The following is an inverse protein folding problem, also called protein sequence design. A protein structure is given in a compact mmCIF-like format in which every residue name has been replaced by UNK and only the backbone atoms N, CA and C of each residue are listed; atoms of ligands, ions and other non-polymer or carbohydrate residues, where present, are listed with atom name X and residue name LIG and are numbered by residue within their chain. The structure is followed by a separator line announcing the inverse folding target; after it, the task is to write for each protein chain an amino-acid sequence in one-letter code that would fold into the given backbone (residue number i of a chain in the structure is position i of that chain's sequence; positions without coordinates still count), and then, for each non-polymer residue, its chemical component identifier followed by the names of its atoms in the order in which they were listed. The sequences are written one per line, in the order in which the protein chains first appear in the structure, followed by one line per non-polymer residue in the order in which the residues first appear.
data_IF_752308750927
#
_entry.id   IF_752308750927
#
_cell.length_a   1.000
_cell.length_b   1.000
_cell.length_c   1.000
_cell.angle_alpha   90.00
_cell.angle_beta   90.00
_cell.angle_gamma   90.00
#
_symmetry.space_group_name_H-M   'P 1'
#
loop_
_entity.id
_entity.type
_entity.pdbx_description
1 polymer ?
#
# COMPACT_ATOMS: atom_id res chain seq x y z
N UNK A 1 57.77 -28.11 29.41
CA UNK A 1 57.09 -28.09 27.89
C UNK A 1 55.50 -27.74 28.17
N UNK A 2 55.44 -26.43 28.33
CA UNK A 2 53.90 -25.90 28.92
C UNK A 2 53.42 -24.74 27.46
N UNK A 3 52.50 -25.55 27.11
CA UNK A 3 51.56 -25.09 25.76
C UNK A 3 50.80 -23.64 25.76
N UNK A 4 51.33 -22.64 25.26
CA UNK A 4 50.83 -21.52 24.99
C UNK A 4 49.06 -21.50 24.65
N UNK A 5 48.21 -20.71 25.20
CA UNK A 5 46.89 -20.48 25.02
C UNK A 5 46.65 -20.15 23.57
N UNK A 6 45.35 -20.69 22.96
CA UNK A 6 45.56 -19.97 21.49
C UNK A 6 44.08 -19.52 21.53
N UNK A 7 44.41 -18.41 21.65
CA UNK A 7 43.31 -17.11 21.18
C UNK A 7 42.61 -17.31 20.39
N UNK A 8 41.06 -17.42 20.57
CA UNK A 8 39.88 -17.79 19.51
C UNK A 8 39.86 -16.29 18.30
N UNK A 9 39.64 -16.14 17.54
CA UNK A 9 39.42 -15.14 16.06
C UNK A 9 38.22 -15.10 16.23
N UNK A 10 37.53 -13.73 15.92
CA UNK A 10 36.39 -13.77 16.30
C UNK A 10 36.33 -13.73 14.85
N UNK A 11 34.43 -14.76 14.52
CA UNK A 11 33.94 -15.04 13.11
C UNK A 11 33.23 -13.57 12.85
N UNK A 12 33.74 -13.04 12.03
CA UNK A 12 33.18 -11.68 11.42
C UNK A 12 31.64 -12.79 11.13
N UNK A 13 30.22 -12.38 11.52
CA UNK A 13 29.02 -12.84 11.18
C UNK A 13 28.74 -11.83 9.69
N UNK A 14 28.82 -12.15 8.99
CA UNK A 14 28.31 -11.80 7.37
C UNK A 14 26.68 -11.86 7.80
N UNK A 15 26.33 -10.04 7.94
CA UNK A 15 25.32 -9.84 7.82
C UNK A 15 25.23 -9.44 6.39
N UNK A 16 24.07 -9.98 5.89
CA UNK A 16 23.15 -9.66 4.47
C UNK A 16 23.48 -8.30 4.37
N UNK A 17 24.33 -8.25 3.24
CA UNK A 17 24.34 -7.21 2.81
C UNK A 17 22.70 -6.21 2.12
N UNK A 18 22.07 -5.64 3.27
CA UNK A 18 20.51 -5.17 2.93
C UNK A 18 21.25 -3.66 2.15
N UNK A 19 20.51 -4.12 0.79
CA UNK A 19 21.30 -2.77 -0.40
C UNK A 19 19.97 -1.92 -0.38
N UNK A 20 20.18 -0.52 0.48
CA UNK A 20 19.68 0.53 0.71
C UNK A 20 19.34 0.88 -0.44
N UNK A 21 18.06 1.14 -1.13
CA UNK A 21 17.62 1.64 -2.18
C UNK A 21 17.26 2.80 -2.29
N UNK A 22 17.24 4.12 -2.85
CA UNK A 22 16.88 5.29 -2.07
C UNK A 22 15.63 5.52 -2.72
N UNK A 23 14.37 5.74 -2.27
CA UNK A 23 13.05 5.76 -2.77
C UNK A 23 12.26 7.46 -2.17
N UNK A 24 11.72 7.95 -3.51
CA UNK A 24 11.07 8.96 -3.17
C UNK A 24 9.54 8.76 -2.96
N UNK A 25 9.03 9.57 -2.23
CA UNK A 25 7.57 9.35 -2.72
C UNK A 25 6.62 10.39 -3.09
N UNK A 26 5.45 10.14 -3.37
CA UNK A 26 5.06 11.22 -4.18
C UNK A 26 3.55 11.09 -4.63
N UNK A 27 2.64 12.08 -4.30
CA UNK A 27 1.10 12.12 -4.68
C UNK A 27 0.86 11.86 -5.53
N UNK A 28 -0.03 10.81 -6.04
CA UNK A 28 -0.78 10.53 -7.21
C UNK A 28 -1.22 11.81 -7.74
N UNK A 29 -2.06 13.03 -7.02
CA UNK A 29 -1.75 14.60 -7.21
C UNK A 29 -1.51 15.68 -8.15
N UNK A 30 -0.15 14.74 -8.11
CA UNK A 30 0.90 15.44 -9.08
C UNK A 30 1.23 14.87 -10.49
N UNK A 31 0.29 14.35 -10.47
CA UNK A 31 0.02 13.57 -12.31
C UNK A 31 -0.85 14.30 -12.98
N UNK A 32 -0.47 14.85 -14.49
CA UNK A 32 -2.04 15.24 -15.12
C UNK A 32 -3.11 13.75 -14.79
N UNK A 33 -4.18 14.43 -15.21
CA UNK A 33 -5.19 13.24 -14.97
C UNK A 33 -4.94 12.38 -16.39
N UNK A 34 -4.45 12.96 -17.50
CA UNK A 34 -4.65 11.65 -18.46
C UNK A 34 -3.72 11.21 -18.49
N UNK A 35 -2.67 11.47 -17.67
CA UNK A 35 -1.60 10.34 -17.58
C UNK A 35 -1.80 9.77 -16.52
N UNK A 36 -2.44 9.44 -15.15
CA UNK A 36 -2.79 8.82 -14.32
C UNK A 36 -3.90 7.52 -15.36
N UNK A 37 -4.65 8.15 -15.43
CA UNK A 37 -5.79 7.60 -16.38
C UNK A 37 -5.07 6.75 -17.27
N UNK A 38 -4.13 7.06 -18.09
CA UNK A 38 -3.54 5.85 -18.99
C UNK A 38 -2.61 5.25 -18.28
N UNK A 39 -1.52 5.42 -17.38
CA UNK A 39 -1.17 4.26 -16.60
C UNK A 39 -1.80 3.51 -15.88
N UNK A 40 -2.92 3.86 -15.00
CA UNK A 40 -4.38 2.95 -14.35
C UNK A 40 -4.68 1.73 -15.52
N UNK A 41 -4.80 2.09 -17.05
CA UNK A 41 -5.29 1.87 -17.48
C UNK A 41 -4.44 0.56 -18.12
N UNK A 42 -2.75 0.85 -17.76
CA UNK A 42 -2.10 -0.28 -18.61
C UNK A 42 -1.80 -1.07 -17.22
N UNK A 43 -1.96 -0.67 -16.20
CA UNK A 43 -2.01 -1.76 -14.53
C UNK A 43 -3.64 -2.69 -14.81
N UNK A 44 -4.54 -2.09 -15.18
CA UNK A 44 -5.65 -2.78 -15.23
C UNK A 44 -5.70 -3.89 -16.44
N UNK A 45 -5.05 -3.57 -17.79
CA UNK A 45 -4.72 -4.70 -18.60
C UNK A 45 -3.38 -5.63 -18.57
N UNK A 46 -2.36 -5.06 -17.34
CA UNK A 46 -0.96 -6.16 -17.26
C UNK A 46 -1.87 -7.57 -16.85
N UNK A 47 -0.76 -8.34 -17.49
CA UNK A 47 -0.90 -9.78 -16.80
C UNK A 47 -0.11 -10.08 -15.54
N UNK A 48 -1.10 -10.36 -14.76
CA UNK A 48 -0.59 -10.82 -12.88
C UNK A 48 0.51 -12.01 -13.33
N UNK A 49 1.87 -11.94 -12.62
CA UNK A 49 2.81 -12.86 -12.81
C UNK A 49 2.90 -13.14 -11.52
N UNK A 50 3.20 -14.39 -10.34
CA UNK A 50 3.57 -14.39 -9.31
C UNK A 50 2.91 -13.34 -8.60
N UNK A 51 1.61 -12.64 -8.15
CA UNK A 51 1.38 -11.39 -7.57
C UNK A 51 2.04 -10.12 -7.67
N UNK A 52 2.81 -9.99 -9.01
CA UNK A 52 3.36 -8.90 -9.37
C UNK A 52 2.00 -8.65 -10.55
N UNK A 53 2.42 -7.17 -10.37
CA UNK A 53 1.84 -6.47 -11.50
C UNK A 53 2.80 -6.05 -12.51
N UNK A 54 3.51 -6.83 -13.41
CA UNK A 54 4.28 -5.79 -14.51
C UNK A 54 3.62 -5.23 -15.69
N UNK A 55 3.87 -3.75 -15.28
CA UNK A 55 3.07 -2.81 -16.61
C UNK A 55 3.77 -2.85 -17.83
N UNK A 56 3.09 -3.32 -18.73
CA UNK A 56 3.85 -2.93 -19.98
C UNK A 56 3.95 -1.62 -20.79
N UNK A 57 5.06 -1.44 -20.10
CA UNK A 57 5.10 0.26 -20.66
C UNK A 57 6.30 0.79 -21.68
N UNK A 58 6.42 1.29 -22.93
CA UNK A 58 7.46 1.12 -24.13
C UNK A 58 8.50 1.96 -23.62
N UNK A 59 8.37 2.95 -22.22
CA UNK A 59 9.38 4.04 -21.85
C UNK A 59 9.70 3.65 -20.43
N UNK A 60 8.99 3.40 -19.25
CA UNK A 60 9.28 3.06 -18.28
C UNK A 60 9.05 1.63 -17.77
N UNK A 61 9.96 1.29 -16.06
CA UNK A 61 9.64 -0.02 -15.92
C UNK A 61 8.91 0.55 -14.74
N UNK A 62 7.65 -0.30 -14.59
CA UNK A 62 6.25 0.40 -13.50
C UNK A 62 6.01 -0.85 -12.62
N UNK A 63 5.69 -0.88 -11.69
CA UNK A 63 5.49 -2.05 -10.58
C UNK A 63 4.24 -1.29 -9.94
N UNK A 64 2.94 -2.03 -9.96
CA UNK A 64 1.90 -1.42 -9.58
C UNK A 64 1.37 -2.45 -8.18
N UNK A 65 1.44 -1.07 -6.99
CA UNK A 65 0.20 -1.57 -5.68
C UNK A 65 -0.50 -1.06 -5.82
N UNK A 66 -1.23 -1.37 -4.73
CA UNK A 66 -2.74 -1.52 -4.01
C UNK A 66 -3.54 0.32 -4.27
N UNK A 67 -2.01 1.18 -3.94
CA UNK A 67 -2.82 2.36 -3.67
C UNK A 67 -1.99 3.43 -5.13
N UNK A 68 -1.55 2.73 -6.04
CA UNK A 68 -0.56 3.59 -6.91
C UNK A 68 0.26 2.48 -7.23
N UNK A 69 1.72 3.21 -7.87
CA UNK A 69 2.67 2.45 -8.78
C UNK A 69 3.99 3.57 -8.44
N UNK A 70 4.90 2.14 -8.59
CA UNK A 70 6.76 2.65 -8.43
C UNK A 70 7.06 2.63 -9.82
N UNK A 71 7.98 3.73 -10.23
CA UNK A 71 8.28 4.08 -11.48
C UNK A 71 10.13 3.58 -11.08
N UNK A 72 10.60 2.99 -11.86
CA UNK A 72 11.70 2.91 -11.66
C UNK A 72 12.88 3.68 -12.70
N UNK A 73 13.64 4.20 -12.07
CA UNK A 73 14.47 5.60 -12.47
C UNK A 73 15.93 5.12 -12.98
N UNK A 74 16.32 3.92 -12.97
CA UNK A 74 17.53 3.41 -13.71
C UNK A 74 17.44 3.99 -14.92
N UNK A 75 16.43 4.30 -16.00
CA UNK A 75 16.76 4.63 -17.07
C UNK A 75 16.72 6.13 -17.72
N UNK A 76 16.78 7.09 -16.87
CA UNK A 76 16.85 7.95 -16.76
C UNK A 76 17.70 8.98 -17.34
N UNK A 77 19.18 8.36 -16.87
CA UNK A 77 20.09 9.07 -16.72
C UNK A 77 20.70 8.98 -18.36
N UNK A 78 20.40 7.64 -18.84
CA UNK A 78 20.24 7.14 -20.24
C UNK A 78 19.96 8.21 -21.73
N UNK A 79 18.66 9.13 -20.97
CA UNK A 79 17.93 10.45 -21.76
C UNK A 79 18.49 11.77 -21.61
N UNK A 80 18.74 12.44 -22.76
CA UNK A 80 19.45 13.67 -22.55
C UNK A 80 18.38 14.33 -22.50
N UNK A 81 17.28 14.53 -23.14
CA UNK A 81 16.40 14.93 -23.02
C UNK A 81 15.10 14.41 -22.94
N UNK A 82 13.78 14.68 -22.89
CA UNK A 82 12.80 13.99 -22.18
C UNK A 82 11.96 14.09 -23.71
N UNK A 83 11.32 11.87 -22.89
CA UNK A 83 10.88 11.51 -24.04
C UNK A 83 9.50 12.20 -24.43
N UNK A 84 9.42 12.51 -25.63
CA UNK A 84 7.94 12.64 -26.62
C UNK A 84 6.97 11.87 -25.77
N UNK A 85 6.67 10.95 -25.39
CA UNK A 85 5.63 9.84 -25.51
C UNK A 85 5.07 10.19 -23.20
N UNK A 86 5.94 10.97 -22.85
CA UNK A 86 5.92 11.58 -21.35
C UNK A 86 5.76 12.88 -20.96
N UNK A 87 4.51 13.53 -20.40
CA UNK A 87 4.16 14.80 -19.99
C UNK A 87 5.49 15.33 -19.61
N UNK A 88 5.45 16.92 -19.56
CA UNK A 88 6.28 17.61 -18.97
C UNK A 88 6.32 17.58 -17.58
N UNK A 89 5.10 17.21 -16.80
CA UNK A 89 4.96 17.47 -15.40
C UNK A 89 5.59 16.22 -14.80
N UNK A 90 4.88 14.68 -15.38
CA UNK A 90 5.61 13.23 -14.67
C UNK A 90 7.02 13.29 -15.37
N UNK A 91 7.68 14.21 -16.15
CA UNK A 91 8.89 13.92 -16.19
C UNK A 91 9.68 14.94 -14.95
N UNK A 92 9.43 16.23 -15.16
CA UNK A 92 10.13 16.63 -13.48
C UNK A 92 10.02 16.25 -12.57
N UNK A 93 8.77 15.10 -11.88
CA UNK A 93 8.66 14.57 -10.72
C UNK A 93 9.77 13.26 -11.12
N UNK A 94 9.94 12.73 -11.89
CA UNK A 94 11.23 11.59 -12.40
C UNK A 94 12.44 12.02 -12.14
N UNK A 95 12.72 13.40 -12.90
CA UNK A 95 13.95 14.16 -12.91
C UNK A 95 14.29 14.41 -11.39
N UNK A 96 13.14 15.15 -10.48
CA UNK A 96 13.80 15.63 -9.55
C UNK A 96 13.72 14.44 -8.42
N UNK A 97 13.44 13.43 -8.28
CA UNK A 97 13.15 12.35 -7.77
C UNK A 97 15.12 11.76 -8.13
N UNK A 98 15.43 11.86 -9.40
CA UNK A 98 16.69 11.18 -9.47
C UNK A 98 17.74 12.18 -9.50
N UNK A 99 17.92 13.71 -9.24
CA UNK A 99 18.66 14.80 -8.90
C UNK A 99 18.96 14.47 -7.30
N UNK A 100 17.37 13.90 -6.34
CA UNK A 100 17.93 13.29 -4.88
C UNK A 100 18.42 11.87 -4.82
N UNK A 101 18.67 11.29 -5.69
CA UNK A 101 19.45 10.19 -5.55
C UNK A 101 18.87 8.74 -5.73
N UNK A 102 17.29 8.87 -5.91
CA UNK A 102 16.42 8.21 -5.92
C UNK A 102 16.31 7.19 -6.81
N UNK A 103 16.26 5.89 -6.73
CA UNK A 103 15.98 4.66 -7.59
C UNK A 103 14.93 4.44 -8.14
N UNK A 104 13.95 5.11 -7.84
CA UNK A 104 12.93 4.63 -7.12
C UNK A 104 11.91 6.10 -6.54
N UNK A 105 10.90 6.14 -7.79
CA UNK A 105 9.49 6.86 -7.24
C UNK A 105 8.41 6.44 -7.13
N UNK A 106 7.99 6.35 -5.97
CA UNK A 106 6.42 5.59 -5.36
C UNK A 106 5.47 6.80 -5.84
N UNK A 107 4.00 6.79 -6.40
CA UNK A 107 3.23 7.28 -6.55
C UNK A 107 2.14 6.78 -5.82
N UNK A 108 1.92 7.43 -4.55
CA UNK A 108 0.62 7.24 -4.02
C UNK A 108 -0.68 7.99 -4.13
N UNK A 109 -1.63 7.03 -3.77
CA UNK A 109 -2.67 8.13 -3.58
C UNK A 109 -3.20 8.93 -2.19
N UNK A 110 -2.42 8.13 -1.06
CA UNK A 110 -2.49 8.50 0.11
C UNK A 110 -1.19 9.15 0.27
N UNK A 111 -0.84 9.46 0.08
CA UNK A 111 0.70 10.73 0.14
C UNK A 111 -0.08 12.05 0.18
N UNK A 112 0.34 13.02 0.82
CA UNK A 112 -0.15 14.16 0.73
C UNK A 112 0.58 14.94 -0.72
N UNK A 113 -0.04 15.48 -0.65
CA UNK A 113 0.81 16.77 -2.21
C UNK A 113 1.73 17.46 -1.60
N UNK A 114 2.81 17.46 -2.45
CA UNK A 114 3.86 18.97 -1.88
C UNK A 114 3.69 20.08 -2.39
N UNK A 115 3.92 21.44 -2.05
CA UNK A 115 4.21 22.62 -2.22
C UNK A 115 4.97 22.80 -3.41
N UNK A 116 6.03 21.72 -3.39
CA UNK A 116 7.24 21.66 -4.92
C UNK A 116 6.76 21.43 -5.75
N UNK A 117 5.21 20.50 -5.94
CA UNK A 117 5.44 20.94 -7.99
C UNK A 117 3.87 20.83 -7.64
N UNK A 118 2.94 20.87 -9.44
CA UNK A 118 1.67 21.33 -9.10
C UNK A 118 0.80 20.11 -8.77
N UNK A 119 -0.65 20.22 -8.45
CA UNK A 119 -1.15 19.60 -8.39
C UNK A 119 -2.46 19.63 -9.19
N UNK A 120 -3.05 18.61 -9.72
CA UNK A 120 -4.31 18.27 -10.76
C UNK A 120 -5.36 17.70 -9.85
N UNK A 121 -5.93 18.99 -9.88
CA UNK A 121 -7.39 18.40 -9.33
C UNK A 121 -7.97 16.80 -9.33
N UNK A 122 -8.12 16.08 -8.36
CA UNK A 122 -9.00 15.11 -8.79
C UNK A 122 -10.54 15.06 -8.97
N UNK A 123 -11.15 15.92 -9.85
CA UNK A 123 -12.74 16.16 -10.51
C UNK A 123 -13.33 16.07 -9.12
N UNK A 124 -13.84 17.15 -8.00
CA UNK A 124 -14.96 17.26 -8.14
C UNK A 124 -16.13 17.89 -8.68
N UNK A 125 -16.69 17.54 -8.51
CA UNK A 125 -17.91 17.27 -8.61
C UNK A 125 -18.56 18.08 -7.25
N UNK A 126 -18.87 19.67 -7.59
CA UNK A 126 -19.23 20.21 -6.48
C UNK A 126 -20.40 19.89 -5.53
N UNK A 127 -20.13 19.62 -4.43
CA UNK A 127 -20.76 19.60 -2.87
C UNK A 127 -20.52 20.80 -2.21
N UNK A 128 -20.95 22.25 -2.20
CA UNK A 128 -20.46 23.09 -1.05
C UNK A 128 -21.18 22.51 0.32
N UNK A 129 -20.25 22.31 0.96
CA UNK A 129 -20.34 22.12 2.30
C UNK A 129 -21.39 22.24 3.11
N UNK A 130 -21.36 20.84 4.74
CA UNK A 130 -21.31 21.19 5.89
C UNK A 130 -20.75 20.29 6.74
N UNK A 131 -20.63 21.12 8.38
CA UNK A 131 -19.58 20.51 8.77
C UNK A 131 -19.66 18.82 8.95
N UNK A 132 -18.54 17.91 9.81
CA UNK A 132 -18.86 16.76 9.69
C UNK A 132 -19.62 15.95 10.23
N UNK A 133 -20.21 14.77 9.85
CA UNK A 133 -21.41 14.07 10.21
C UNK A 133 -20.47 12.56 10.10
N UNK A 134 -20.16 11.63 11.21
CA UNK A 134 -19.49 10.44 10.98
C UNK A 134 -20.60 9.29 9.92
N UNK A 135 -19.47 8.68 9.44
CA UNK A 135 -19.63 7.73 8.60
C UNK A 135 -19.84 6.49 9.30
N UNK A 136 -20.58 6.33 10.50
CA UNK A 136 -21.14 4.73 11.00
C UNK A 136 -22.36 5.00 11.29
N UNK A 137 -22.78 5.12 10.50
CA UNK A 137 -24.79 4.89 10.63
C UNK A 137 -25.05 3.31 9.92
N UNK A 138 -24.23 2.07 10.16
CA UNK A 138 -24.53 1.06 9.45
C UNK A 138 -26.42 0.75 9.87
N UNK A 139 -26.70 0.18 8.59
CA UNK A 139 -28.48 0.36 8.44
C UNK A 139 -28.93 -1.60 9.87
N UNK A 140 -29.26 -0.89 10.55
CA UNK A 140 -29.60 -1.99 11.95
C UNK A 140 -30.17 -3.41 11.79
N UNK A 141 -30.43 -3.50 10.41
CA UNK A 141 -31.50 -5.19 10.03
C UNK A 141 -30.80 -5.99 9.72
N UNK A 142 -29.22 -5.65 9.65
CA UNK A 142 -28.55 -7.05 9.48
C UNK A 142 -27.52 -7.27 10.05
N UNK A 143 -27.64 -7.62 11.31
CA UNK A 143 -26.31 -7.98 12.32
C UNK A 143 -25.66 -9.69 11.58
N UNK A 144 -24.48 -9.53 10.92
CA UNK A 144 -23.88 -10.59 11.08
C UNK A 144 -22.69 -11.63 11.60
N UNK A 145 -22.08 -12.71 11.67
CA UNK A 145 -21.12 -13.28 12.75
C UNK A 145 -20.63 -14.05 11.69
N UNK A 146 -18.84 -13.49 12.08
CA UNK A 146 -18.29 -14.23 11.12
C UNK A 146 -17.87 -15.81 11.93
N UNK A 147 -17.75 -16.59 11.02
CA UNK A 147 -16.97 -18.17 11.86
C UNK A 147 -16.61 -18.94 10.95
N UNK A 148 -15.45 -19.88 11.65
CA UNK A 148 -14.56 -20.32 11.23
C UNK A 148 -15.71 -21.97 10.24
N UNK A 149 -15.50 -22.12 9.09
CA UNK A 149 -16.22 -22.61 7.92
C UNK A 149 -16.02 -24.17 7.66
N UNK A 150 -14.51 -24.44 8.92
CA UNK A 150 -14.13 -26.01 9.29
C UNK A 150 -14.94 -26.33 10.39
N UNK A 151 -14.90 -25.47 11.40
CA UNK A 151 -15.45 -25.74 13.10
C UNK A 151 -16.71 -25.06 12.92
N UNK A 152 -16.86 -24.29 12.23
CA UNK A 152 -18.14 -23.42 12.78
C UNK A 152 -18.13 -22.51 14.00
N UNK A 153 -16.72 -21.97 15.10
CA UNK A 153 -16.60 -21.14 16.35
C UNK A 153 -16.57 -19.99 15.22
N UNK A 154 -16.48 -18.85 16.61
CA UNK A 154 -16.61 -17.35 16.13
C UNK A 154 -15.29 -17.21 17.02
N UNK A 155 -14.39 -18.18 17.32
CA UNK A 155 -13.15 -17.61 17.55
C UNK A 155 -12.08 -17.91 16.20
N UNK A 156 -12.00 -16.38 15.54
CA UNK A 156 -11.55 -16.32 14.40
C UNK A 156 -11.00 -14.99 14.18
N UNK A 157 -9.38 -14.82 13.68
CA UNK A 157 -8.86 -13.62 13.90
C UNK A 157 -8.76 -13.62 12.38
N UNK A 158 -8.61 -12.18 12.17
CA UNK A 158 -7.55 -11.74 10.89
C UNK A 158 -6.42 -11.34 11.14
N UNK A 159 -5.23 -11.03 10.37
CA UNK A 159 -4.38 -10.67 10.27
C UNK A 159 -4.10 -9.15 9.80
N UNK A 160 -3.78 -8.42 10.57
CA UNK A 160 -3.58 -6.75 10.47
C UNK A 160 -3.00 -6.51 11.33
N UNK A 161 -2.21 -4.90 10.35
CA UNK A 161 -1.30 -3.89 11.09
C UNK A 161 -2.15 -2.61 11.55
N UNK A 162 -1.73 -2.59 12.82
CA UNK A 162 -2.32 -1.35 13.86
C UNK A 162 -0.74 -0.15 13.53
N UNK A 163 -1.47 0.85 13.15
CA UNK A 163 -0.83 2.44 13.30
C UNK A 163 -0.54 2.80 14.55
N UNK A 164 0.57 3.82 14.98
CA UNK A 164 0.51 4.64 15.67
C UNK A 164 -0.07 5.81 15.40
N UNK A 165 -1.46 6.56 16.17
CA UNK A 165 -2.16 7.76 15.86
C UNK A 165 -2.03 8.82 17.04
N UNK A 166 -1.37 9.81 15.83
CA UNK A 166 -0.34 10.95 17.10
C UNK A 166 -1.46 11.49 17.88
N UNK A 167 -2.74 11.69 17.24
CA UNK A 167 -3.47 12.53 17.96
C UNK A 167 -4.46 11.59 18.45
N UNK A 168 -5.10 10.52 18.45
CA UNK A 168 -5.20 9.69 19.89
C UNK A 168 -4.65 8.87 20.66
N UNK A 169 -3.11 9.05 20.11
CA UNK A 169 -2.46 8.42 21.27
C UNK A 169 -2.82 7.22 21.47
N UNK A 170 -3.11 6.37 20.35
CA UNK A 170 -2.87 5.13 20.30
C UNK A 170 -3.17 3.98 19.47
N UNK A 171 -3.21 2.76 19.68
CA UNK A 171 -3.04 1.72 18.36
C UNK A 171 -4.17 1.80 17.80
N UNK A 172 -4.27 2.45 16.23
CA UNK A 172 -5.53 2.43 15.71
C UNK A 172 -5.28 0.93 14.30
N UNK A 173 -6.26 0.61 14.19
CA UNK A 173 -6.28 0.03 13.06
C UNK A 173 -5.84 0.15 11.82
N UNK A 174 -4.84 -0.27 11.23
CA UNK A 174 -4.59 0.76 9.88
C UNK A 174 -5.14 -0.55 8.85
N UNK A 175 -5.27 -1.69 8.00
CA UNK A 175 -5.31 -2.61 7.64
C UNK A 175 -5.87 -4.15 8.29
N UNK A 176 -6.89 -4.84 7.40
CA UNK A 176 -7.27 -6.13 7.83
C UNK A 176 -6.58 -6.77 6.13
N UNK A 177 -5.97 -7.61 6.53
CA UNK A 177 -5.63 -9.12 5.56
C UNK A 177 -7.09 -10.11 5.42
N UNK A 178 -6.85 -10.58 4.13
CA UNK A 178 -7.98 -11.93 4.36
C UNK A 178 -7.12 -13.24 4.86
N UNK A 179 -5.87 -13.02 4.93
CA UNK A 179 -5.26 -14.38 6.00
C UNK A 179 -6.12 -14.15 7.35
N UNK A 180 -6.21 -15.58 7.74
CA UNK A 180 -7.27 -15.92 8.92
C UNK A 180 -7.03 -17.22 9.42
N UNK A 181 -7.08 -17.31 10.80
CA UNK A 181 -6.62 -18.27 11.39
C UNK A 181 -8.07 -18.51 12.88
N UNK A 182 -8.52 -19.90 13.42
CA UNK A 182 -8.82 -19.70 14.03
C UNK A 182 -8.32 -20.52 15.26
N UNK A 183 -8.50 -20.10 16.59
CA UNK A 183 -8.56 -20.42 18.03
C UNK A 183 -8.81 -21.65 18.05
N UNK A 184 -10.29 -21.92 17.91
CA UNK A 184 -10.64 -22.91 18.20
C UNK A 184 -10.28 -24.94 17.51
N UNK A 185 -9.36 -24.47 16.33
CA UNK A 185 -8.99 -25.02 16.05
C UNK A 185 -7.45 -25.04 15.49
N UNK A 186 -6.96 -24.04 15.67
CA UNK A 186 -5.29 -24.31 15.60
C UNK A 186 -4.80 -24.17 14.66
N UNK A 187 -5.56 -23.57 13.51
CA UNK A 187 -5.63 -23.94 12.30
C UNK A 187 -5.62 -21.93 10.96
N UNK A 188 -5.20 -22.27 9.84
CA UNK A 188 -5.49 -21.61 9.05
C UNK A 188 -7.07 -21.63 8.68
N UNK A 189 -7.58 -20.37 8.54
CA UNK A 189 -9.33 -20.21 8.62
C UNK A 189 -9.49 -20.06 7.49
N UNK A 190 -10.75 -20.33 6.56
CA UNK A 190 -11.26 -19.81 5.83
C UNK A 190 -12.84 -19.06 6.51
N UNK A 191 -13.23 -17.79 6.25
CA UNK A 191 -14.54 -17.40 7.18
C UNK A 191 -15.46 -17.23 6.35
N UNK A 192 -16.73 -17.71 7.34
CA UNK A 192 -17.71 -17.29 6.57
C UNK A 192 -19.20 -16.47 7.59
N UNK A 193 -19.56 -15.74 6.89
CA UNK A 193 -20.48 -14.72 6.90
C UNK A 193 -22.07 -15.74 7.17
N UNK A 194 -22.38 -15.29 8.69
CA UNK A 194 -23.77 -16.04 8.76
C UNK A 194 -24.56 -15.13 9.59
N UNK A 195 -26.17 -14.76 9.28
CA UNK A 195 -27.05 -13.86 10.01
C UNK A 195 -26.44 -14.35 11.78
N UNK A 196 -26.78 -13.16 12.51
CA UNK A 196 -26.66 -12.83 13.57
C UNK A 196 -28.30 -13.23 14.09
N UNK A 197 -28.26 -14.38 14.26
CA UNK A 197 -29.73 -14.80 14.61
C UNK A 197 -30.13 -14.59 16.47
N UNK A 198 -30.89 -13.25 16.83
CA UNK A 198 -31.30 -12.84 17.81
C UNK A 198 -31.08 -11.61 18.29
N UNK A 199 -31.59 -10.79 17.30
CA UNK A 199 -32.31 -9.22 18.33
C UNK A 199 -33.76 -9.34 17.87
N UNK A 200 -34.58 -9.61 18.92
CA UNK A 200 -35.61 -9.11 19.03
C UNK A 200 -35.36 -8.45 20.28
N UNK A 201 -35.74 -6.56 19.86
CA UNK A 201 -35.63 -5.58 20.74
C UNK A 201 -37.76 -6.38 21.33
N UNK A 202 -37.62 -6.33 22.13
CA UNK A 202 -38.51 -6.14 23.24
C UNK A 202 -38.41 -4.69 23.97
N UNK A 203 -39.39 -3.83 23.05
CA UNK A 203 -39.72 -2.46 23.83
C UNK A 203 -41.13 -2.71 24.84
N UNK A 204 -41.50 -3.08 26.38
CA UNK A 204 -41.98 -2.54 27.05
C UNK A 204 -42.12 -0.37 27.22
#
# INVERSE_FOLDING_TARGET
MLAAPVTPVPTQSRRPAMRRFPVCACSTAHLPRAENDAIDRLIQHAPRRSGRIIVDHPILSIEAHQYGFWVHLGFIDDWPDRPDGLSPEFWALLSDARKAGANWLSFDRDEPPSDRFPVFAAGQEEATGDAGESVNAANPAARITIRCSACGSAEVMRDAWARWDDDAQDWALGAMFDAAFCEACEKDATLSQQPLKGWQHSHS
#
